data_IF_209417368306
#
_entry.id   IF_209417368306
#
_cell.length_a   1.000
_cell.length_b   1.000
_cell.length_c   1.000
_cell.angle_alpha   90.00
_cell.angle_beta   90.00
_cell.angle_gamma   90.00
#
_symmetry.space_group_name_H-M   'P 1'
#
loop_
_entity.id
_entity.type
_entity.pdbx_description
1 polymer ?
#
# COMPACT_ATOMS: atom_id res chain seq x y z
N UNK A 1 26.46 -10.32 -8.90
CA UNK A 1 26.56 -8.75 -8.66
C UNK A 1 25.71 -7.78 -9.30
N UNK A 2 25.62 -6.44 -8.64
CA UNK A 2 24.31 -5.58 -9.04
C UNK A 2 24.65 -4.88 -10.00
N UNK A 3 23.85 -4.77 -11.02
CA UNK A 3 23.90 -3.72 -11.77
C UNK A 3 23.77 -2.44 -11.66
N UNK A 4 24.98 -1.91 -11.14
CA UNK A 4 24.48 -0.14 -11.39
C UNK A 4 24.29 0.47 -12.51
N UNK A 5 23.48 1.42 -12.19
CA UNK A 5 22.90 2.20 -13.92
C UNK A 5 24.25 3.55 -13.77
N UNK A 6 23.97 3.37 -15.01
CA UNK A 6 24.52 5.27 -15.61
C UNK A 6 23.89 6.65 -14.74
N UNK A 7 24.22 7.26 -13.82
CA UNK A 7 23.20 8.36 -13.50
C UNK A 7 23.58 9.51 -14.96
N UNK A 8 22.45 10.43 -14.59
CA UNK A 8 22.80 11.76 -15.29
C UNK A 8 24.08 11.96 -15.75
N UNK A 9 24.53 12.50 -14.85
CA UNK A 9 26.36 13.11 -14.75
C UNK A 9 27.37 11.85 -15.07
N UNK A 10 27.43 10.80 -15.00
CA UNK A 10 27.97 9.85 -16.17
C UNK A 10 27.73 9.75 -17.79
N UNK A 11 26.57 9.87 -17.78
CA UNK A 11 26.36 10.20 -19.15
C UNK A 11 26.68 11.37 -20.10
N UNK A 12 26.91 12.74 -19.25
CA UNK A 12 26.93 13.85 -19.73
C UNK A 12 28.56 13.41 -19.69
N UNK A 13 29.01 13.21 -19.07
CA UNK A 13 30.67 13.19 -18.82
C UNK A 13 31.00 12.07 -20.16
N UNK A 14 30.00 10.64 -20.47
CA UNK A 14 30.26 10.02 -21.55
C UNK A 14 30.40 10.44 -23.12
N UNK A 15 28.97 11.66 -22.92
CA UNK A 15 29.07 12.64 -23.77
C UNK A 15 30.32 13.62 -24.27
N UNK A 16 30.47 14.26 -23.28
CA UNK A 16 31.90 15.28 -23.44
C UNK A 16 33.09 14.30 -24.15
N UNK A 17 33.74 12.98 -23.29
CA UNK A 17 33.84 12.11 -24.18
C UNK A 17 33.93 11.70 -25.31
N UNK A 18 32.69 11.54 -25.90
CA UNK A 18 32.39 11.39 -27.41
C UNK A 18 32.30 12.41 -28.40
N UNK A 19 32.44 13.81 -27.92
CA UNK A 19 32.73 14.91 -28.33
C UNK A 19 33.94 15.15 -28.98
N UNK A 20 34.79 14.60 -27.58
CA UNK A 20 36.44 14.71 -28.06
C UNK A 20 37.01 13.70 -28.44
N UNK A 21 35.89 12.41 -29.26
CA UNK A 21 36.54 11.28 -29.92
C UNK A 21 37.48 9.76 -28.92
N UNK A 22 37.64 10.40 -27.96
CA UNK A 22 37.92 9.91 -26.86
C UNK A 22 37.12 8.27 -26.93
N UNK A 23 38.36 6.97 -26.96
CA UNK A 23 37.05 5.87 -27.18
C UNK A 23 36.68 5.04 -26.47
N UNK A 24 35.77 4.73 -26.18
CA UNK A 24 34.89 4.03 -25.19
C UNK A 24 35.26 3.21 -24.04
N UNK A 25 36.38 2.35 -24.51
CA UNK A 25 37.13 1.45 -23.43
C UNK A 25 37.79 2.16 -22.62
N UNK A 26 38.55 3.26 -23.00
CA UNK A 26 39.40 4.43 -22.18
C UNK A 26 38.38 5.29 -21.21
N UNK A 27 36.67 5.58 -21.76
CA UNK A 27 36.03 6.20 -20.66
C UNK A 27 35.64 5.39 -19.72
N UNK A 28 35.73 3.62 -20.17
CA UNK A 28 35.03 2.73 -19.12
C UNK A 28 35.80 2.64 -17.90
N UNK A 29 37.52 2.10 -18.42
CA UNK A 29 38.28 2.67 -17.15
C UNK A 29 38.31 3.83 -16.39
N UNK A 30 38.46 4.78 -16.81
CA UNK A 30 38.36 6.35 -16.36
C UNK A 30 36.50 6.20 -15.24
N UNK A 31 35.87 6.02 -15.62
CA UNK A 31 34.33 5.55 -15.06
C UNK A 31 34.60 4.33 -14.04
N UNK A 32 35.24 3.64 -14.00
CA UNK A 32 35.14 2.39 -13.38
C UNK A 32 34.07 1.35 -13.59
N UNK A 33 33.78 1.39 -15.14
CA UNK A 33 31.96 1.30 -15.18
C UNK A 33 32.53 -0.21 -16.96
N UNK A 34 31.45 -0.86 -16.51
CA UNK A 34 31.85 -2.17 -17.69
C UNK A 34 31.89 -1.53 -19.00
N UNK A 35 32.70 -1.84 -20.01
CA UNK A 35 33.00 -1.19 -21.36
C UNK A 35 31.81 -1.36 -22.22
N UNK A 36 30.98 -2.69 -22.52
CA UNK A 36 29.52 -2.65 -22.48
C UNK A 36 28.71 -1.62 -22.31
N UNK A 37 28.43 -1.10 -20.93
CA UNK A 37 27.71 -0.19 -20.59
C UNK A 37 27.98 1.47 -21.45
N UNK A 38 29.31 1.35 -21.83
CA UNK A 38 29.61 2.59 -21.99
C UNK A 38 29.53 2.60 -24.15
N UNK A 39 29.70 1.04 -24.21
CA UNK A 39 29.92 1.33 -25.91
C UNK A 39 27.86 1.24 -26.01
N UNK A 40 27.30 0.93 -25.36
CA UNK A 40 25.80 0.80 -25.52
C UNK A 40 25.58 2.62 -25.50
N UNK A 41 25.80 3.75 -24.79
CA UNK A 41 25.91 4.75 -25.00
C UNK A 41 26.51 5.48 -26.19
N UNK A 42 27.62 5.13 -26.46
CA UNK A 42 27.88 5.30 -27.58
C UNK A 42 27.86 4.64 -29.05
N UNK A 43 27.33 4.00 -28.93
CA UNK A 43 26.41 3.44 -30.36
C UNK A 43 25.00 4.16 -30.66
N UNK A 44 24.36 4.83 -29.08
CA UNK A 44 23.43 5.83 -29.72
C UNK A 44 23.24 6.85 -29.70
N UNK A 45 25.05 7.45 -29.39
CA UNK A 45 25.39 8.36 -30.03
C UNK A 45 25.61 8.93 -31.33
N UNK A 46 26.56 7.84 -31.75
CA UNK A 46 26.77 7.43 -33.12
C UNK A 46 25.66 7.03 -33.99
N UNK A 47 24.40 6.56 -33.87
CA UNK A 47 23.51 7.07 -34.35
C UNK A 47 22.32 8.09 -34.61
N UNK A 48 22.97 9.34 -33.91
CA UNK A 48 22.69 10.42 -33.90
C UNK A 48 21.42 11.25 -32.99
N UNK A 49 21.41 10.12 -31.81
CA UNK A 49 20.36 10.54 -31.16
C UNK A 49 21.26 11.13 -29.61
N UNK A 50 20.44 11.83 -29.03
CA UNK A 50 20.68 12.41 -27.57
C UNK A 50 20.80 12.29 -26.52
N UNK A 51 21.94 12.39 -25.64
CA UNK A 51 21.85 11.88 -24.05
C UNK A 51 20.65 11.61 -23.44
N UNK A 52 19.70 12.79 -23.59
CA UNK A 52 18.09 13.15 -23.34
C UNK A 52 17.19 12.38 -23.62
N UNK A 53 17.43 11.80 -24.84
CA UNK A 53 16.53 10.64 -25.44
C UNK A 53 17.11 9.14 -24.87
N UNK A 54 18.32 9.31 -24.62
CA UNK A 54 19.13 7.69 -23.79
C UNK A 54 18.37 7.61 -22.44
N UNK A 55 17.94 8.83 -22.28
CA UNK A 55 17.45 8.76 -20.43
C UNK A 55 16.50 8.15 -20.35
N UNK A 56 15.84 9.44 -21.38
CA UNK A 56 14.07 8.95 -21.30
C UNK A 56 13.33 7.65 -21.85
N UNK A 57 14.37 7.02 -22.61
CA UNK A 57 14.64 5.64 -22.98
C UNK A 57 14.40 4.84 -22.10
N UNK A 58 15.46 5.30 -21.32
CA UNK A 58 15.84 4.13 -19.93
C UNK A 58 14.52 4.40 -19.09
N UNK A 59 13.49 5.80 -18.73
CA UNK A 59 12.83 5.87 -17.62
C UNK A 59 11.58 4.99 -18.47
N UNK A 60 11.31 5.34 -19.75
CA UNK A 60 10.26 4.46 -20.00
C UNK A 60 10.57 3.14 -20.15
N UNK A 61 11.64 2.20 -20.69
CA UNK A 61 11.83 0.96 -19.78
C UNK A 61 11.83 0.35 -18.84
N UNK A 62 11.95 1.70 -17.87
CA UNK A 62 12.42 0.79 -16.07
C UNK A 62 10.64 1.42 -15.98
N UNK A 63 10.12 2.18 -16.28
CA UNK A 63 8.05 1.98 -16.26
C UNK A 63 8.05 0.63 -16.41
N UNK A 64 8.23 0.38 -17.74
CA UNK A 64 7.95 -0.90 -17.81
C UNK A 64 8.03 -2.38 -16.84
N UNK A 65 9.43 -2.33 -16.16
CA UNK A 65 9.98 -3.24 -15.33
C UNK A 65 9.11 -2.91 -14.37
N UNK A 66 9.14 -4.69 -13.81
CA UNK A 66 8.48 -4.87 -12.69
C UNK A 66 6.81 -5.23 -12.34
N UNK A 67 6.35 -5.75 -11.24
CA UNK A 67 4.91 -5.83 -11.13
C UNK A 67 4.03 -4.68 -10.98
N UNK A 68 3.37 -4.64 -12.55
CA UNK A 68 2.58 -3.77 -12.45
C UNK A 68 1.34 -3.47 -10.79
N UNK A 69 0.89 -2.24 -10.30
CA UNK A 69 -0.04 -2.12 -9.29
C UNK A 69 -1.09 -2.66 -9.83
N UNK A 70 -1.86 -3.51 -8.69
CA UNK A 70 -3.28 -4.11 -8.43
C UNK A 70 -4.03 -3.03 -8.41
N UNK A 71 -5.36 -3.15 -9.49
CA UNK A 71 -5.94 -1.90 -9.92
C UNK A 71 -7.36 -2.83 -9.16
N UNK A 72 -7.86 -2.60 -8.16
CA UNK A 72 -8.99 -3.04 -7.90
C UNK A 72 -10.57 -2.65 -8.58
N UNK A 73 -11.45 -3.61 -9.16
CA UNK A 73 -12.58 -3.19 -9.93
C UNK A 73 -13.39 -2.28 -9.21
N UNK A 74 -14.28 -1.53 -9.74
CA UNK A 74 -15.11 -0.43 -9.03
C UNK A 74 -16.14 -1.15 -7.90
N UNK A 75 -16.36 -2.05 -8.29
CA UNK A 75 -17.37 -2.66 -7.21
C UNK A 75 -16.69 -3.28 -5.83
N UNK A 76 -15.76 -3.84 -6.32
CA UNK A 76 -14.72 -4.67 -5.23
C UNK A 76 -14.31 -2.76 -4.20
N UNK A 77 -14.08 -2.10 -4.84
CA UNK A 77 -14.10 -0.51 -4.35
C UNK A 77 -14.60 0.26 -3.40
N UNK A 78 -16.32 0.01 -4.14
CA UNK A 78 -17.36 0.72 -3.42
C UNK A 78 -17.83 0.40 -2.30
N UNK A 79 -17.63 -1.44 -2.51
CA UNK A 79 -17.70 -2.34 -0.85
C UNK A 79 -16.65 -2.15 -0.03
N UNK A 80 -15.32 -1.97 -0.34
CA UNK A 80 -14.93 -1.87 0.57
C UNK A 80 -14.32 -0.17 1.28
N UNK A 81 -15.18 0.56 0.20
CA UNK A 81 -15.34 2.20 1.18
C UNK A 81 -16.62 2.23 2.03
N UNK A 82 -17.66 1.24 2.15
CA UNK A 82 -18.45 1.43 2.43
C UNK A 82 -18.18 0.48 3.59
N UNK A 83 -17.74 -0.57 3.66
CA UNK A 83 -17.37 -1.61 5.07
C UNK A 83 -16.08 -0.54 5.82
N UNK A 84 -15.25 -0.07 5.49
CA UNK A 84 -14.46 1.14 6.03
C UNK A 84 -14.92 2.19 6.70
N UNK A 85 -15.88 2.51 6.12
CA UNK A 85 -16.83 3.60 6.70
C UNK A 85 -17.58 3.30 8.35
N UNK A 86 -18.11 2.01 8.08
CA UNK A 86 -18.47 1.49 9.23
C UNK A 86 -17.36 1.21 9.98
N UNK A 87 -16.25 1.52 9.92
CA UNK A 87 -15.12 1.19 10.87
C UNK A 87 -14.02 -0.05 10.74
N UNK A 88 -14.39 -1.03 9.45
CA UNK A 88 -13.51 -2.41 9.24
C UNK A 88 -12.70 -1.89 8.81
N UNK A 89 -11.77 -3.10 9.08
CA UNK A 89 -9.60 -3.48 8.67
C UNK A 89 -9.94 -3.70 7.28
N UNK A 90 -9.24 -3.40 6.65
CA UNK A 90 -8.24 -4.37 5.37
C UNK A 90 -8.43 -5.86 5.76
N UNK A 91 -7.83 -5.95 7.35
CA UNK A 91 -7.68 -7.84 7.99
C UNK A 91 -8.87 -8.16 8.18
N UNK A 92 -10.33 -7.62 8.40
CA UNK A 92 -11.89 -7.71 8.83
C UNK A 92 -12.58 -8.18 7.60
N UNK A 93 -12.07 -6.98 6.49
CA UNK A 93 -12.78 -7.41 4.94
C UNK A 93 -12.43 -8.37 4.46
N UNK A 94 -11.72 -8.40 4.24
CA UNK A 94 -11.00 -10.16 4.07
C UNK A 94 -11.11 -11.14 4.51
N UNK A 95 -11.06 -11.19 5.80
CA UNK A 95 -11.34 -12.59 6.83
C UNK A 95 -12.52 -12.76 6.83
N UNK A 96 -13.44 -12.09 7.00
CA UNK A 96 -15.05 -12.44 6.97
C UNK A 96 -15.62 -12.62 5.55
N UNK A 97 -14.74 -12.22 4.29
CA UNK A 97 -15.02 -13.36 3.18
C UNK A 97 -16.32 -12.95 2.58
N UNK A 98 -17.31 -11.98 2.99
CA UNK A 98 -18.50 -11.82 2.26
C UNK A 98 -18.78 -11.51 1.07
N UNK A 99 -17.81 -11.03 0.79
CA UNK A 99 -17.52 -10.37 -0.84
C UNK A 99 -15.87 -11.15 -1.19
N UNK A 100 -15.88 -11.55 -2.38
CA UNK A 100 -14.36 -12.23 -2.83
C UNK A 100 -13.83 -10.43 -3.32
N UNK A 101 -12.70 -10.19 -3.08
CA UNK A 101 -11.66 -9.38 -3.38
C UNK A 101 -10.58 -9.96 -4.02
N UNK A 102 -10.27 -9.49 -5.05
CA UNK A 102 -9.05 -9.99 -6.44
C UNK A 102 -7.69 -9.68 -5.87
N UNK A 103 -7.68 -8.90 -4.79
CA UNK A 103 -6.05 -8.73 -3.43
C UNK A 103 -5.89 -9.36 -1.89
N UNK A 104 -4.56 -9.55 -2.09
CA UNK A 104 -4.85 -10.02 -0.84
C UNK A 104 -4.59 -9.22 -0.04
N UNK A 105 -4.67 -9.20 1.25
CA UNK A 105 -4.94 -8.18 2.21
C UNK A 105 -3.49 -7.17 3.06
N UNK A 106 -2.64 -7.91 2.52
CA UNK A 106 -1.20 -7.26 2.43
C UNK A 106 -1.09 -5.93 1.23
N UNK A 107 -1.44 -6.55 -0.21
CA UNK A 107 -2.00 -5.75 -1.35
C UNK A 107 -2.92 -4.06 -1.04
N UNK A 108 -4.04 -4.69 -0.57
CA UNK A 108 -4.96 -3.67 -0.06
C UNK A 108 -4.36 -2.92 0.85
N UNK A 109 -3.50 -2.87 1.95
CA UNK A 109 -2.96 -1.92 3.10
C UNK A 109 -2.14 -1.25 2.18
N UNK A 110 -1.47 -1.66 0.99
CA UNK A 110 -0.16 -0.95 0.12
C UNK A 110 -1.20 -0.21 -0.73
N UNK A 111 -2.54 -0.28 -1.42
CA UNK A 111 -3.65 0.36 -1.89
C UNK A 111 -3.85 1.69 -1.43
N UNK A 112 -4.24 1.17 0.24
CA UNK A 112 -4.04 2.24 1.30
C UNK A 112 -3.68 3.30 1.34
N UNK A 113 -1.81 3.42 1.20
CA UNK A 113 -1.11 3.94 1.24
C UNK A 113 -0.60 4.85 0.19
N UNK A 114 -1.34 4.55 -0.86
CA UNK A 114 -0.78 5.17 -2.21
C UNK A 114 -1.93 5.57 -3.37
N UNK A 115 -3.01 5.46 -2.97
CA UNK A 115 -4.38 5.64 -3.77
C UNK A 115 -4.76 6.46 -3.25
N UNK A 116 -5.35 7.60 -3.92
CA UNK A 116 -6.40 8.65 -3.84
C UNK A 116 -7.67 8.34 -3.37
N UNK A 117 -8.25 7.54 -3.88
CA UNK A 117 -9.90 6.84 -3.20
C UNK A 117 -9.73 6.13 -1.89
N UNK A 118 -8.40 5.66 -1.39
CA UNK A 118 -8.77 5.14 -0.01
C UNK A 118 -7.38 5.24 0.70
N UNK A 119 -7.66 6.59 1.10
CA UNK A 119 -6.47 6.83 2.37
C UNK A 119 -6.55 6.09 3.84
N UNK A 120 -5.24 6.20 3.88
CA UNK A 120 -4.78 5.34 5.22
C UNK A 120 -5.60 6.01 6.65
N UNK A 121 -5.83 7.75 6.53
CA UNK A 121 -5.98 8.08 7.47
C UNK A 121 -7.62 7.49 7.79
N UNK A 122 -8.57 6.69 7.00
CA UNK A 122 -9.79 6.44 7.14
C UNK A 122 -9.69 5.35 7.93
N UNK A 123 -8.44 4.63 7.86
CA UNK A 123 -8.32 3.57 8.67
C UNK A 123 -8.48 3.79 10.26
N UNK A 124 -8.86 2.68 10.90
CA UNK A 124 -8.89 2.33 12.69
C UNK A 124 -7.61 2.37 12.68
N UNK A 125 -6.48 2.81 12.64
CA UNK A 125 -4.83 3.41 12.99
C UNK A 125 -4.25 1.89 13.88
N UNK A 126 -3.54 1.03 13.46
CA UNK A 126 -2.96 0.33 13.33
C UNK A 126 -1.74 0.67 14.49
N UNK A 127 -1.70 0.12 15.85
CA UNK A 127 -0.63 0.51 17.06
C UNK A 127 -1.02 -0.48 18.42
N UNK A 128 -0.21 -0.14 19.49
CA UNK A 128 0.02 -0.69 20.54
C UNK A 128 -1.30 0.35 21.46
N UNK A 129 -2.51 -0.42 21.29
CA UNK A 129 -3.40 0.65 22.18
C UNK A 129 -3.78 -0.41 23.65
N UNK A 130 -4.13 0.38 24.55
CA UNK A 130 -4.97 -0.15 25.69
C UNK A 130 -6.05 -0.50 25.03
N UNK A 131 -6.73 -1.52 25.85
CA UNK A 131 -8.36 -1.86 25.79
C UNK A 131 -9.30 -0.99 25.34
N UNK A 132 -8.95 0.18 26.28
CA UNK A 132 -9.69 1.64 25.78
C UNK A 132 -9.91 1.88 25.04
N UNK A 133 -8.49 2.20 24.15
CA UNK A 133 -8.11 2.87 23.58
C UNK A 133 -8.96 2.76 21.82
N UNK A 134 -9.50 2.25 21.55
CA UNK A 134 -10.92 2.02 20.66
C UNK A 134 -12.39 2.57 21.27
N UNK A 135 -12.81 2.07 22.68
CA UNK A 135 -14.03 3.08 22.92
C UNK A 135 -13.59 4.75 22.99
N UNK A 136 -12.54 5.48 23.58
CA UNK A 136 -11.95 6.45 23.32
C UNK A 136 -11.51 7.09 21.94
N UNK A 137 -11.74 6.22 20.62
CA UNK A 137 -11.69 6.77 19.86
C UNK A 137 -12.88 7.19 18.78
N UNK A 138 -14.19 5.84 19.30
CA UNK A 138 -15.61 5.65 18.73
C UNK A 138 -16.40 6.46 19.68
N UNK A 139 -16.10 7.24 20.21
CA UNK A 139 -17.31 8.36 20.96
C UNK A 139 -16.43 8.97 22.69
N UNK A 140 -16.21 7.98 23.05
CA UNK A 140 -15.69 7.97 24.50
C UNK A 140 -14.83 8.81 25.04
N UNK A 141 -14.73 10.05 23.99
CA UNK A 141 -13.03 10.74 23.96
C UNK A 141 -12.65 10.62 25.83
N UNK A 142 -11.00 10.76 25.79
CA UNK A 142 -9.94 11.00 26.90
C UNK A 142 -11.13 12.19 27.89
N UNK A 143 -11.34 13.17 27.55
CA UNK A 143 -11.46 14.19 28.39
C UNK A 143 -12.84 14.63 28.63
N UNK A 144 -13.86 13.45 28.15
CA UNK A 144 -15.03 13.58 28.37
C UNK A 144 -15.37 13.28 29.99
N UNK A 145 -16.50 13.51 30.71
CA UNK A 145 -17.22 13.30 31.60
C UNK A 145 -18.07 12.30 31.00
N UNK A 146 -17.93 10.74 32.00
CA UNK A 146 -18.37 9.79 31.98
C UNK A 146 -19.83 9.55 32.86
N UNK A 147 -19.80 10.75 33.92
CA UNK A 147 -20.75 10.48 34.94
C UNK A 147 -22.21 11.41 34.19
N UNK A 148 -21.85 11.91 33.36
CA UNK A 148 -22.99 12.80 32.87
C UNK A 148 -23.43 12.23 31.18
N UNK A 149 -23.20 11.38 31.00
CA UNK A 149 -22.98 10.75 29.50
C UNK A 149 -24.72 10.18 29.44
N UNK A 150 -25.59 10.53 28.01
CA UNK A 150 -26.64 9.67 28.10
C UNK A 150 -26.59 8.53 27.50
N UNK A 151 -27.42 7.62 28.27
CA UNK A 151 -27.72 6.07 27.64
C UNK A 151 -27.90 5.93 26.42
N UNK A 152 -28.99 6.90 26.10
CA UNK A 152 -28.64 6.47 24.49
C UNK A 152 -26.99 6.75 23.43
N UNK A 153 -26.48 7.92 24.35
CA UNK A 153 -24.84 7.67 23.52
C UNK A 153 -24.16 6.73 23.83
N UNK A 154 -24.15 5.71 24.93
CA UNK A 154 -23.22 4.82 25.58
C UNK A 154 -24.05 3.74 24.43
N UNK A 155 -25.36 3.36 24.85
CA UNK A 155 -26.02 2.48 23.93
C UNK A 155 -25.86 2.63 22.03
N UNK A 156 -25.50 3.95 21.58
CA UNK A 156 -24.95 4.06 20.11
C UNK A 156 -23.72 3.60 20.25
N UNK A 157 -22.71 4.51 20.72
CA UNK A 157 -21.45 3.63 20.55
C UNK A 157 -21.35 2.00 21.00
N UNK A 158 -21.92 1.47 21.54
CA UNK A 158 -22.00 -0.06 22.11
C UNK A 158 -22.35 -0.96 20.82
N UNK A 159 -23.28 0.02 20.16
CA UNK A 159 -24.19 -0.73 19.22
C UNK A 159 -23.03 -0.61 17.68
N UNK A 160 -22.31 0.86 17.74
CA UNK A 160 -20.91 0.80 16.59
C UNK A 160 -20.41 -0.21 17.19
N UNK A 161 -19.67 -0.58 17.80
CA UNK A 161 -18.70 -1.69 18.48
C UNK A 161 -18.89 -2.87 18.35
N UNK A 162 -20.11 -3.48 18.60
CA UNK A 162 -20.80 -4.20 18.53
C UNK A 162 -20.87 -4.91 16.95
N UNK A 163 -20.95 -4.39 16.40
CA UNK A 163 -21.38 -4.17 14.96
C UNK A 163 -20.09 -4.47 13.95
N UNK A 164 -18.86 -4.13 14.90
CA UNK A 164 -17.70 -4.12 13.74
C UNK A 164 -16.96 -5.20 14.32
N UNK A 165 -16.13 -6.58 13.04
CA UNK A 165 -16.26 -7.86 13.41
C UNK A 165 -14.54 -8.25 13.50
N UNK A 166 -14.07 -8.88 14.55
CA UNK A 166 -13.08 -9.09 15.18
C UNK A 166 -12.25 -10.42 14.82
N UNK A 167 -11.07 -10.17 14.45
CA UNK A 167 -10.18 -10.82 14.32
C UNK A 167 -10.20 -12.19 15.05
N UNK A 168 -9.83 -11.92 16.27
CA UNK A 168 -10.16 -12.74 17.61
C UNK A 168 -11.48 -13.56 17.83
N UNK A 169 -12.72 -13.33 16.86
CA UNK A 169 -13.82 -13.71 16.50
C UNK A 169 -14.12 -14.95 15.60
N UNK A 170 -12.86 -15.15 14.90
CA UNK A 170 -12.78 -15.39 13.52
C UNK A 170 -13.79 -14.91 12.63
N UNK A 171 -13.14 -13.09 13.02
CA UNK A 171 -14.42 -12.21 12.22
C UNK A 171 -15.35 -12.38 12.18
N UNK A 172 -16.05 -12.33 12.95
CA UNK A 172 -17.27 -12.37 13.83
C UNK A 172 -17.69 -11.14 14.62
N UNK A 173 -18.89 -10.26 14.38
CA UNK A 173 -19.16 -9.44 15.25
C UNK A 173 -19.49 -9.85 16.51
N UNK A 174 -19.08 -8.83 17.45
CA UNK A 174 -19.14 -9.48 19.25
C UNK A 174 -20.99 -9.58 19.02
N UNK A 175 -21.68 -8.87 18.84
CA UNK A 175 -23.31 -9.34 18.81
C UNK A 175 -23.44 -10.80 18.10
N UNK A 176 -23.49 -10.94 16.97
CA UNK A 176 -23.04 -12.08 16.13
C UNK A 176 -22.46 -13.38 16.97
N UNK A 177 -21.61 -13.54 18.21
CA UNK A 177 -21.25 -14.41 18.69
C UNK A 177 -22.21 -14.40 19.76
N UNK A 178 -22.71 -13.65 20.92
CA UNK A 178 -23.68 -13.05 21.51
C UNK A 178 -24.71 -13.83 21.75
N UNK A 179 -25.12 -13.42 20.13
CA UNK A 179 -26.73 -14.28 19.76
C UNK A 179 -26.73 -15.32 19.94
N UNK A 180 -25.40 -16.09 18.82
CA UNK A 180 -25.02 -17.39 18.78
C UNK A 180 -25.04 -18.12 20.38
N UNK A 181 -24.17 -17.81 21.41
CA UNK A 181 -24.21 -18.44 22.50
C UNK A 181 -25.57 -18.20 22.93
N UNK A 182 -26.54 -17.21 23.02
CA UNK A 182 -28.13 -16.78 24.04
C UNK A 182 -28.87 -18.51 23.50
N UNK A 183 -28.54 -18.63 21.86
CA UNK A 183 -29.65 -19.36 20.76
C UNK A 183 -29.23 -20.97 20.86
N UNK A 184 -28.03 -21.25 21.93
CA UNK A 184 -27.46 -22.55 22.29
C UNK A 184 -26.99 -23.25 20.75
N UNK A 185 -26.80 -22.78 19.75
CA UNK A 185 -26.25 -22.98 18.50
C UNK A 185 -25.03 -23.03 19.20
N UNK A 186 -24.40 -24.39 19.14
CA UNK A 186 -22.83 -25.26 19.60
C UNK A 186 -21.72 -24.24 18.97
N UNK A 187 -20.72 -24.16 19.40
CA UNK A 187 -19.73 -23.71 18.29
C UNK A 187 -18.31 -25.21 18.41
N UNK A 188 -18.60 -25.94 17.56
CA UNK A 188 -17.61 -26.74 17.23
C UNK A 188 -16.43 -25.57 16.68
N UNK A 189 -14.96 -25.16 17.21
CA UNK A 189 -14.21 -24.34 16.62
C UNK A 189 -12.99 -25.72 16.13
N UNK A 190 -12.76 -25.63 14.44
CA UNK A 190 -11.94 -26.22 14.41
C UNK A 190 -10.47 -25.38 13.49
#
# INVERSE_FOLDING_TARGET
MTYNHLTISELSFIQNFWNQGVKAYIVAKTLKRSAEAIYRVFRFLDAGYSISEYYENYRANKSRSGRKPTVLPNDELEYIKEKVSLGWTPDTIIGRNEKHISCSMRTLYRIFKRSKDLDVTSLPMKGKRHPNGLLRKDGLGKDMDLSNLSTDYVQQVASYRNNIPRKSLNYRTPLAVFIKYITNEQVVFF
#
